data_IF_958204280821
#
_entry.id   IF_958204280821
#
_cell.length_a   1.000
_cell.length_b   1.000
_cell.length_c   1.000
_cell.angle_alpha   90.00
_cell.angle_beta   90.00
_cell.angle_gamma   90.00
#
_symmetry.space_group_name_H-M   'P 1'
#
loop_
_entity.id
_entity.type
_entity.pdbx_description
1 polymer ?
#
# COMPACT_ATOMS: atom_id res chain seq x y z
N UNK A 1 23.09 -48.50 -22.01
CA UNK A 1 22.57 -47.25 -22.62
C UNK A 1 22.08 -46.30 -21.03
N UNK A 2 22.32 -45.31 -21.81
CA UNK A 2 22.63 -44.41 -20.46
C UNK A 2 21.95 -43.03 -21.01
N UNK A 3 20.61 -42.61 -21.63
CA UNK A 3 19.88 -41.69 -21.30
C UNK A 3 18.17 -41.35 -20.39
N UNK A 4 18.21 -40.71 -19.56
CA UNK A 4 16.98 -41.32 -18.74
C UNK A 4 17.08 -40.13 -17.20
N UNK A 5 17.80 -39.10 -17.34
CA UNK A 5 17.55 -38.25 -15.76
C UNK A 5 18.36 -37.48 -15.92
N UNK A 6 17.76 -36.54 -16.70
CA UNK A 6 18.62 -34.99 -16.84
C UNK A 6 17.54 -33.90 -17.82
N UNK A 7 16.01 -33.63 -17.21
CA UNK A 7 15.26 -32.95 -17.99
C UNK A 7 14.05 -32.10 -16.96
N UNK A 8 14.06 -31.87 -15.89
CA UNK A 8 13.34 -31.81 -14.94
C UNK A 8 14.14 -30.03 -14.57
N UNK A 9 15.49 -29.85 -14.30
CA UNK A 9 15.73 -28.55 -13.16
C UNK A 9 15.80 -27.15 -13.86
N UNK A 10 15.31 -26.90 -15.28
CA UNK A 10 15.55 -26.27 -16.17
C UNK A 10 13.76 -25.15 -15.91
N UNK A 11 12.65 -25.54 -15.76
CA UNK A 11 11.77 -24.55 -15.57
C UNK A 11 11.38 -23.39 -14.42
N UNK A 12 12.04 -23.77 -13.46
CA UNK A 12 11.60 -22.99 -12.81
C UNK A 12 11.85 -21.77 -11.55
N UNK A 13 13.23 -21.46 -12.22
CA UNK A 13 13.50 -19.68 -11.81
C UNK A 13 12.52 -18.50 -12.34
N UNK A 14 11.53 -19.03 -13.55
CA UNK A 14 11.35 -17.58 -13.83
C UNK A 14 9.97 -17.27 -13.23
N UNK A 15 9.61 -17.81 -11.87
CA UNK A 15 8.02 -17.30 -11.77
C UNK A 15 8.56 -16.51 -10.57
N UNK A 16 9.85 -16.75 -9.68
CA UNK A 16 10.42 -15.81 -8.57
C UNK A 16 10.41 -13.96 -8.74
N UNK A 17 10.58 -13.81 -10.34
CA UNK A 17 10.76 -12.40 -10.70
C UNK A 17 9.31 -11.76 -11.23
N UNK A 18 8.50 -12.04 -11.29
CA UNK A 18 7.31 -11.05 -11.67
C UNK A 18 6.74 -10.78 -10.50
N UNK A 19 7.28 -10.82 -9.23
CA UNK A 19 6.55 -10.22 -8.30
C UNK A 19 7.82 -9.29 -8.06
N UNK A 20 8.58 -8.82 -8.57
CA UNK A 20 9.29 -7.60 -7.80
C UNK A 20 8.49 -6.13 -8.19
N UNK A 21 7.58 -5.70 -8.07
CA UNK A 21 7.05 -4.41 -7.90
C UNK A 21 7.70 -3.60 -7.55
N UNK A 22 9.02 -2.65 -8.97
CA UNK A 22 9.97 -1.42 -8.51
C UNK A 22 9.00 -0.06 -7.99
N UNK A 23 8.80 -0.57 -7.08
CA UNK A 23 8.47 0.89 -6.27
C UNK A 23 9.34 2.19 -6.40
N UNK A 24 8.94 3.11 -7.03
CA UNK A 24 9.73 3.92 -7.40
C UNK A 24 9.90 5.22 -5.69
N UNK A 25 10.97 5.34 -5.74
CA UNK A 25 10.69 6.25 -3.90
C UNK A 25 9.70 7.61 -4.21
N UNK A 26 9.05 7.45 -3.66
CA UNK A 26 8.07 8.66 -3.52
C UNK A 26 6.36 7.91 -4.17
N UNK A 27 6.52 7.08 -5.04
CA UNK A 27 5.09 6.70 -5.06
C UNK A 27 4.42 5.92 -4.32
N UNK A 28 3.82 5.69 -3.69
CA UNK A 28 2.93 4.54 -3.08
C UNK A 28 3.09 3.43 -3.79
N UNK A 29 3.34 2.22 -3.08
CA UNK A 29 2.87 0.75 -4.58
C UNK A 29 1.34 0.85 -4.07
N UNK A 30 0.79 0.35 -4.60
CA UNK A 30 -0.91 0.25 -4.71
C UNK A 30 -1.30 -0.76 -3.70
N UNK A 31 -1.95 -0.30 -2.81
CA UNK A 31 -1.98 -1.18 -1.18
C UNK A 31 -2.52 -2.69 -1.75
N UNK A 32 -2.12 -4.19 -1.05
CA UNK A 32 -2.78 -5.47 -1.89
C UNK A 32 -4.01 -5.27 -1.74
N UNK A 33 -4.60 -5.28 -3.18
CA UNK A 33 -6.29 -5.28 -3.30
C UNK A 33 -6.95 -6.35 -2.32
N UNK A 34 -7.65 -6.18 -1.83
CA UNK A 34 -8.29 -6.96 -0.49
C UNK A 34 -9.59 -7.74 -1.52
N UNK A 35 -9.32 -9.15 -1.57
CA UNK A 35 -9.58 -9.95 -2.38
C UNK A 35 -11.19 -10.48 -2.18
N UNK A 36 -11.73 -9.86 -0.66
CA UNK A 36 -13.19 -10.15 -0.44
C UNK A 36 -14.23 -9.56 -0.74
N UNK A 37 -15.51 -10.27 -1.11
CA UNK A 37 -16.32 -9.36 -2.25
C UNK A 37 -17.11 -7.98 -1.50
N UNK A 38 -17.32 -8.96 0.13
CA UNK A 38 -18.40 -8.54 0.57
C UNK A 38 -17.94 -6.93 1.33
N UNK A 39 -18.50 -5.86 0.70
CA UNK A 39 -17.79 -3.91 1.30
C UNK A 39 -19.54 -3.18 1.59
N UNK A 40 -19.34 -2.53 2.58
CA UNK A 40 -20.26 -1.61 3.21
C UNK A 40 -19.40 -0.25 3.14
N UNK A 41 -20.56 0.59 2.92
CA UNK A 41 -20.31 2.45 2.76
C UNK A 41 -19.79 2.48 4.55
N UNK A 42 -18.24 3.79 4.17
CA UNK A 42 -17.92 4.08 5.53
C UNK A 42 -18.22 5.73 5.20
N UNK A 43 -17.90 6.51 6.08
CA UNK A 43 -18.05 7.99 6.14
C UNK A 43 -17.44 8.03 7.98
N UNK A 44 -16.60 9.55 7.53
CA UNK A 44 -16.38 10.47 8.71
C UNK A 44 -14.45 9.99 8.47
N UNK A 45 -14.22 10.01 9.77
CA UNK A 45 -12.51 10.29 9.38
C UNK A 45 -12.04 9.16 9.05
N UNK A 46 -11.27 9.61 8.06
CA UNK A 46 -10.10 8.77 6.99
C UNK A 46 -8.82 8.79 7.35
N UNK A 47 -7.71 8.16 7.18
CA UNK A 47 -6.37 8.41 7.53
C UNK A 47 -6.00 9.28 6.27
N UNK A 48 -5.32 10.68 6.16
CA UNK A 48 -4.76 11.68 5.39
C UNK A 48 -4.09 10.44 4.37
N UNK A 49 -4.11 9.99 2.59
CA UNK A 49 -3.12 9.03 2.03
C UNK A 49 -1.34 9.40 1.72
N UNK A 50 -1.12 11.02 2.17
CA UNK A 50 -0.11 11.49 1.82
C UNK A 50 1.14 11.20 2.59
N UNK A 51 2.29 10.86 1.98
CA UNK A 51 3.82 10.13 2.66
C UNK A 51 4.18 11.42 3.20
N UNK A 52 5.26 11.24 4.15
CA UNK A 52 6.29 12.07 4.42
C UNK A 52 7.48 11.45 4.65
N UNK A 53 8.83 12.29 4.80
CA UNK A 53 10.09 11.96 5.12
C UNK A 53 10.33 11.93 6.37
N UNK A 54 10.59 10.89 7.47
CA UNK A 54 11.07 11.73 8.36
C UNK A 54 12.65 12.17 8.39
N UNK A 55 13.14 12.49 9.30
CA UNK A 55 14.76 13.15 9.90
C UNK A 55 15.75 11.99 9.59
N UNK A 56 15.29 10.62 9.88
CA UNK A 56 16.04 9.86 9.84
C UNK A 56 15.64 9.30 8.26
N UNK A 57 15.17 9.51 7.19
CA UNK A 57 14.72 8.97 6.10
C UNK A 57 13.77 8.30 5.96
N UNK A 58 12.99 7.34 6.81
CA UNK A 58 11.77 6.91 6.84
C UNK A 58 10.98 7.68 6.57
N UNK A 59 9.85 6.55 5.48
CA UNK A 59 8.49 6.90 5.12
C UNK A 59 7.48 6.91 5.98
N UNK A 60 6.77 7.70 6.38
CA UNK A 60 5.84 8.12 7.44
C UNK A 60 4.19 7.79 6.53
N UNK A 61 3.06 7.28 6.89
CA UNK A 61 1.77 8.48 6.86
C UNK A 61 1.62 9.45 7.67
N UNK A 62 0.71 10.38 6.91
CA UNK A 62 0.16 11.72 7.41
C UNK A 62 -0.79 11.24 8.39
N UNK A 63 -0.58 11.58 9.60
CA UNK A 63 -1.11 10.84 10.97
C UNK A 63 -2.84 11.64 10.72
N UNK A 64 -2.95 13.26 10.33
CA UNK A 64 -4.18 13.72 10.29
C UNK A 64 -5.38 13.19 9.67
N UNK A 65 -6.60 13.14 10.46
CA UNK A 65 -7.75 12.32 9.97
C UNK A 65 -8.50 13.78 8.81
N UNK A 66 -8.79 12.86 7.41
CA UNK A 66 -9.61 13.93 6.51
C UNK A 66 -11.08 13.04 6.50
N UNK A 67 -11.82 14.20 6.45
CA UNK A 67 -13.27 13.75 6.78
C UNK A 67 -13.60 13.15 4.81
N UNK A 68 -14.44 12.45 4.85
CA UNK A 68 -14.59 11.77 3.63
C UNK A 68 -15.24 10.05 3.58
N UNK A 69 -15.71 9.35 2.68
CA UNK A 69 -16.32 8.09 2.60
C UNK A 69 -15.43 7.16 1.48
N UNK A 70 -15.74 5.73 1.63
CA UNK A 70 -14.81 4.51 1.42
C UNK A 70 -15.79 3.28 1.17
N UNK A 71 -15.14 2.17 0.41
CA UNK A 71 -15.75 1.16 0.98
C UNK A 71 -15.38 0.06 1.81
N UNK A 72 -15.33 0.06 2.59
CA UNK A 72 -15.00 -0.91 3.64
C UNK A 72 -15.24 -2.55 3.81
N UNK A 73 -13.96 -2.89 3.32
CA UNK A 73 -14.24 -4.59 3.68
C UNK A 73 -15.07 -5.54 4.95
N UNK A 74 -15.68 -6.33 5.02
CA UNK A 74 -16.15 -6.58 6.23
C UNK A 74 -15.45 -7.67 7.04
N UNK A 75 -14.17 -8.27 6.35
CA UNK A 75 -13.55 -9.05 7.08
C UNK A 75 -12.43 -8.62 7.27
N UNK A 76 -11.50 -7.76 6.65
CA UNK A 76 -10.25 -7.28 6.68
C UNK A 76 -9.89 -5.79 7.21
N UNK A 77 -10.98 -4.96 7.00
CA UNK A 77 -11.63 -3.71 6.96
C UNK A 77 -10.46 -2.53 6.39
N UNK A 78 -10.17 -3.11 5.38
CA UNK A 78 -9.80 -2.73 4.19
C UNK A 78 -10.67 -1.98 3.79
N UNK A 79 -9.95 -0.30 3.23
CA UNK A 79 -10.89 0.74 2.53
C UNK A 79 -10.23 0.38 1.06
N UNK A 80 -11.41 0.48 0.13
CA UNK A 80 -11.77 0.83 -1.39
C UNK A 80 -11.94 2.12 -1.70
N UNK A 81 -12.31 3.09 -2.68
CA UNK A 81 -12.76 3.48 -3.50
C UNK A 81 -12.86 5.04 -2.71
N UNK A 82 -11.61 5.35 -2.25
CA UNK A 82 -11.61 6.15 -1.35
C UNK A 82 -12.28 8.04 -1.91
N UNK A 83 -12.68 8.28 -0.89
CA UNK A 83 -13.29 9.49 -1.31
C UNK A 83 -12.87 10.74 -0.32
N UNK A 84 -12.12 11.70 -0.44
CA UNK A 84 -11.98 12.25 0.78
C UNK A 84 -12.53 14.25 0.38
N UNK A 85 -13.42 14.47 1.07
CA UNK A 85 -14.14 15.83 0.83
C UNK A 85 -13.57 17.21 0.84
N UNK A 86 -11.81 16.87 1.96
CA UNK A 86 -11.39 18.27 2.35
C UNK A 86 -9.66 17.84 2.15
N UNK A 87 -9.34 18.96 1.73
CA UNK A 87 -8.03 18.97 1.73
C UNK A 87 -7.03 18.62 2.95
N UNK A 88 -6.01 18.57 2.51
CA UNK A 88 -5.18 17.99 3.91
C UNK A 88 -4.59 19.61 4.65
N UNK A 89 -4.65 20.02 5.87
CA UNK A 89 -4.16 21.05 6.11
C UNK A 89 -2.87 21.13 6.72
N UNK A 90 -2.05 20.53 6.78
CA UNK A 90 -0.90 19.90 6.74
C UNK A 90 0.41 19.72 5.30
N UNK A 91 -0.76 20.07 4.12
CA UNK A 91 -0.10 20.67 3.21
C UNK A 91 0.79 21.39 2.62
N UNK A 92 1.85 21.68 2.05
CA UNK A 92 2.94 20.35 1.85
C UNK A 92 3.61 19.67 3.08
N UNK A 93 3.13 17.98 2.82
CA UNK A 93 3.81 17.60 3.56
C UNK A 93 5.65 17.63 3.88
N UNK A 94 6.00 18.30 4.62
CA UNK A 94 7.57 17.96 4.33
C UNK A 94 8.11 17.37 5.34
N UNK A 95 9.45 17.10 5.18
CA UNK A 95 10.34 16.35 6.62
C UNK A 95 9.76 16.72 7.66
N UNK A 96 10.11 15.88 8.53
CA UNK A 96 9.13 16.50 10.71
C UNK A 96 10.11 15.19 11.10
N UNK A 97 10.10 15.00 12.41
CA UNK A 97 10.89 14.25 13.01
C UNK A 97 10.00 12.67 13.04
N UNK A 98 10.46 11.57 13.18
CA UNK A 98 10.12 10.51 13.28
C UNK A 98 8.72 9.90 14.53
N UNK A 99 7.71 9.95 14.15
CA UNK A 99 7.12 9.75 15.01
C UNK A 99 7.00 8.60 16.40
N UNK A 100 7.75 7.67 15.93
CA UNK A 100 8.06 6.79 16.87
C UNK A 100 9.44 7.03 17.52
N UNK A 101 10.15 7.10 18.02
CA UNK A 101 11.92 7.03 18.86
C UNK A 101 12.10 5.61 19.32
#
# INVERSE_FOLDING_TARGET
MLIGKALCFLATPCLLLAQAVWVQPGHPAPAPACPHPVRYPVYGDLPCPALYTCHNGHQHQCSHPLDGGAQRCRYCNHDADIQYHVNCPHAPHPNRPCPFQ
#
